data_IF_136217858908
#
_entry.id   IF_136217858908
#
_cell.length_a   1.000
_cell.length_b   1.000
_cell.length_c   1.000
_cell.angle_alpha   90.00
_cell.angle_beta   90.00
_cell.angle_gamma   90.00
#
_symmetry.space_group_name_H-M   'P 1'
#
loop_
_entity.id
_entity.type
_entity.pdbx_description
1 polymer ?
#
# COMPACT_ATOMS: atom_id res chain seq x y z
N UNK A 1 23.47 -45.58 13.17
CA UNK A 1 22.87 -45.17 11.40
C UNK A 1 21.90 -44.59 11.61
N UNK A 2 20.54 -45.40 12.01
CA UNK A 2 19.40 -44.84 12.39
C UNK A 2 18.84 -43.72 12.99
N UNK A 3 19.32 -43.66 14.04
CA UNK A 3 19.60 -42.34 14.89
C UNK A 3 20.07 -41.11 14.54
N UNK A 4 21.37 -41.53 13.77
CA UNK A 4 21.94 -40.27 12.82
C UNK A 4 20.90 -39.21 12.20
N UNK A 5 20.63 -40.65 11.35
CA UNK A 5 19.47 -39.95 9.87
C UNK A 5 18.17 -39.55 10.30
N UNK A 6 17.95 -39.78 12.01
CA UNK A 6 16.49 -39.20 12.65
C UNK A 6 16.84 -37.42 12.85
N UNK A 7 18.15 -37.07 13.42
CA UNK A 7 18.57 -35.85 14.23
C UNK A 7 18.86 -34.62 12.95
N UNK A 8 19.59 -35.95 11.56
CA UNK A 8 19.36 -34.72 10.31
C UNK A 8 17.74 -34.34 10.06
N UNK A 9 17.40 -35.40 9.45
CA UNK A 9 15.71 -35.09 9.30
C UNK A 9 15.01 -34.14 10.22
N UNK A 10 15.14 -34.12 11.57
CA UNK A 10 14.77 -33.38 12.57
C UNK A 10 15.18 -31.77 12.65
N UNK A 11 16.74 -31.85 11.90
CA UNK A 11 17.80 -30.41 12.05
C UNK A 11 16.84 -29.64 10.55
N UNK A 12 16.87 -30.49 9.53
CA UNK A 12 16.57 -30.18 8.47
C UNK A 12 15.00 -28.99 8.67
N UNK A 13 14.15 -29.91 9.26
CA UNK A 13 12.53 -29.75 9.36
C UNK A 13 12.59 -28.45 10.14
N UNK A 14 13.43 -28.22 11.04
CA UNK A 14 13.49 -27.21 11.51
C UNK A 14 14.02 -25.77 10.78
N UNK A 15 14.69 -26.34 10.50
CA UNK A 15 15.35 -25.34 9.25
C UNK A 15 14.59 -24.65 8.45
N UNK A 16 13.71 -25.65 7.57
CA UNK A 16 12.98 -25.28 6.66
C UNK A 16 11.74 -24.72 7.15
N UNK A 17 10.91 -25.30 8.22
CA UNK A 17 9.56 -24.41 9.22
C UNK A 17 10.60 -22.91 9.84
N UNK A 18 11.88 -22.35 9.85
CA UNK A 18 12.29 -21.19 10.54
C UNK A 18 12.45 -20.51 9.18
N UNK A 19 12.64 -21.08 7.96
CA UNK A 19 12.93 -20.07 6.95
C UNK A 19 11.57 -19.83 6.23
N UNK A 20 11.13 -20.92 6.02
CA UNK A 20 9.55 -20.27 6.00
C UNK A 20 8.81 -19.35 6.88
N UNK A 21 8.82 -19.83 8.01
CA UNK A 21 8.68 -18.32 8.81
C UNK A 21 8.90 -17.24 8.82
N UNK A 22 10.17 -16.70 8.74
CA UNK A 22 11.08 -15.90 8.45
C UNK A 22 10.57 -15.39 6.83
N UNK A 23 10.27 -16.22 6.12
CA UNK A 23 10.04 -15.59 4.53
C UNK A 23 8.43 -15.53 4.66
N UNK A 24 7.46 -16.05 4.94
CA UNK A 24 6.16 -15.21 5.32
C UNK A 24 6.28 -14.03 6.38
N UNK A 25 6.85 -13.50 7.03
CA UNK A 25 7.40 -12.69 8.04
C UNK A 25 7.85 -11.62 7.14
N UNK A 26 8.56 -11.70 5.99
CA UNK A 26 9.20 -11.12 4.76
C UNK A 26 8.67 -10.14 4.09
N UNK A 27 7.54 -11.33 3.69
CA UNK A 27 6.68 -11.03 2.16
C UNK A 27 5.15 -10.08 2.57
N UNK A 28 5.53 -8.64 3.07
CA UNK A 28 4.40 -7.97 3.38
C UNK A 28 3.46 -7.59 2.44
N UNK A 29 3.18 -8.62 1.60
CA UNK A 29 1.98 -8.41 0.89
C UNK A 29 1.85 -9.74 0.00
N UNK A 30 0.76 -9.91 -0.47
CA UNK A 30 0.10 -11.25 -1.81
C UNK A 30 -0.81 -10.85 -2.24
N UNK A 31 -0.44 -11.27 -3.65
CA UNK A 31 -2.04 -11.23 -4.22
C UNK A 31 -3.39 -11.85 -4.04
N UNK A 32 -4.94 -10.19 -4.34
CA UNK A 32 -5.87 -11.21 -3.92
C UNK A 32 -6.92 -10.69 -5.13
N UNK A 33 -7.83 -11.33 -5.41
CA UNK A 33 -8.69 -11.46 -6.02
C UNK A 33 -10.14 -10.63 -5.17
N UNK A 34 -10.03 -9.60 -5.08
CA UNK A 34 -11.20 -8.83 -4.74
C UNK A 34 -11.83 -7.37 -5.35
N UNK A 35 -13.06 -7.05 -5.28
CA UNK A 35 -13.61 -6.13 -5.85
C UNK A 35 -14.37 -5.43 -5.10
N UNK A 36 -14.80 -3.98 -4.98
CA UNK A 36 -15.81 -3.68 -3.94
C UNK A 36 -17.42 -3.96 -4.43
N UNK A 37 -17.71 -4.79 -3.65
CA UNK A 37 -18.89 -4.66 -3.97
C UNK A 37 -20.31 -3.53 -4.16
N UNK A 38 -21.29 -4.60 -5.12
CA UNK A 38 -22.43 -3.15 -5.89
C UNK A 38 -23.03 -2.52 -4.38
N UNK A 39 -23.33 -2.77 -3.46
CA UNK A 39 -24.30 -2.30 -2.73
C UNK A 39 -22.89 -1.61 -1.47
N UNK A 40 -21.56 -1.49 -1.50
CA UNK A 40 -21.01 -1.10 -0.96
C UNK A 40 -20.21 0.50 -1.38
N UNK A 41 -20.51 0.21 -2.69
CA UNK A 41 -19.91 1.00 -3.52
C UNK A 41 -21.52 2.26 -3.62
N UNK A 42 -22.58 1.75 -3.27
CA UNK A 42 -23.93 2.76 -3.42
C UNK A 42 -23.76 3.55 -1.95
N UNK A 43 -22.49 3.14 -1.06
CA UNK A 43 -23.07 4.10 0.34
C UNK A 43 -21.54 4.77 0.51
N UNK A 44 -20.39 4.67 -0.46
CA UNK A 44 -20.08 5.30 -0.69
C UNK A 44 -19.71 6.57 -0.98
N UNK A 45 -18.12 7.43 -0.19
CA UNK A 45 -18.44 9.09 -0.99
C UNK A 45 -18.22 9.26 -2.09
N UNK A 46 -18.63 9.98 -2.93
CA UNK A 46 -18.65 10.19 -4.21
C UNK A 46 -17.64 10.39 -5.17
N UNK A 47 -16.47 11.14 -4.77
CA UNK A 47 -15.12 10.93 -5.14
C UNK A 47 -14.30 9.30 -4.70
N UNK A 48 -14.61 8.97 -3.46
CA UNK A 48 -14.07 7.43 -3.38
C UNK A 48 -14.87 6.25 -4.63
N UNK A 49 -16.27 6.45 -4.88
CA UNK A 49 -16.72 6.07 -5.91
C UNK A 49 -16.07 6.29 -7.17
N UNK A 50 -16.28 7.46 -7.68
CA UNK A 50 -15.61 7.55 -8.70
C UNK A 50 -13.70 6.96 -9.02
N UNK A 51 -13.27 7.05 -7.57
CA UNK A 51 -11.81 6.49 -7.68
C UNK A 51 -11.71 5.22 -8.08
N UNK A 52 -12.79 4.60 -7.37
CA UNK A 52 -13.08 2.41 -7.38
C UNK A 52 -13.41 3.00 -8.81
N UNK A 53 -14.46 3.14 -9.70
CA UNK A 53 -15.05 3.24 -10.81
C UNK A 53 -13.75 3.38 -12.16
N UNK A 54 -13.07 4.16 -11.32
CA UNK A 54 -11.78 4.58 -12.62
C UNK A 54 -10.93 3.38 -12.53
N UNK A 55 -10.63 2.59 -11.21
CA UNK A 55 -9.66 1.87 -11.10
C UNK A 55 -10.11 0.57 -11.37
N UNK A 56 -11.11 0.09 -11.48
CA UNK A 56 -11.69 -1.34 -11.99
C UNK A 56 -11.94 -1.03 -13.57
N UNK A 57 -12.15 0.13 -13.80
CA UNK A 57 -12.26 0.27 -15.80
C UNK A 57 -10.84 0.22 -16.03
N UNK A 58 -10.28 0.87 -15.95
CA UNK A 58 -8.78 1.44 -16.56
C UNK A 58 -7.52 0.63 -15.73
N UNK A 59 -7.66 0.65 -14.52
CA UNK A 59 -6.12 0.00 -13.75
C UNK A 59 -5.35 -1.11 -14.66
N UNK A 60 -5.80 -1.86 -14.91
CA UNK A 60 -4.91 -2.73 -16.36
C UNK A 60 -4.15 -1.68 -17.08
N UNK A 61 -4.76 -0.47 -18.15
CA UNK A 61 -4.07 0.07 -18.53
C UNK A 61 -3.02 1.18 -18.06
N UNK A 62 -3.69 1.76 -16.71
CA UNK A 62 -2.79 2.56 -15.96
C UNK A 62 -1.06 2.15 -15.42
N UNK A 63 -1.67 0.86 -15.10
CA UNK A 63 -0.15 0.43 -14.64
C UNK A 63 -0.22 -1.27 -15.34
N UNK A 64 0.11 -1.58 -16.35
CA UNK A 64 0.19 -2.25 -17.04
C UNK A 64 1.13 -3.24 -16.42
N UNK A 65 2.70 -2.68 -16.33
CA UNK A 65 3.79 -3.59 -15.90
C UNK A 65 4.22 -2.68 -14.90
N UNK A 66 4.93 -2.90 -13.87
CA UNK A 66 5.59 -2.58 -12.45
C UNK A 66 6.21 -1.69 -13.09
N UNK A 67 7.17 -1.84 -14.01
CA UNK A 67 8.58 -0.83 -14.77
C UNK A 67 7.90 0.52 -15.07
N UNK A 68 6.87 0.45 -15.60
CA UNK A 68 6.05 1.62 -16.75
C UNK A 68 5.36 2.31 -15.54
N UNK A 69 4.96 1.97 -14.42
CA UNK A 69 4.11 2.75 -12.98
C UNK A 69 4.26 1.97 -11.83
N UNK A 70 5.04 2.38 -11.12
CA UNK A 70 5.24 2.21 -9.83
C UNK A 70 4.33 2.29 -8.98
N UNK A 71 3.90 1.93 -7.31
CA UNK A 71 2.96 2.44 -6.92
C UNK A 71 2.63 3.89 -6.65
N UNK A 72 3.93 4.43 -6.48
CA UNK A 72 3.51 6.05 -6.79
C UNK A 72 2.43 6.71 -7.95
N UNK A 73 3.15 6.29 -9.35
CA UNK A 73 2.84 6.55 -10.52
C UNK A 73 1.45 6.35 -10.86
N UNK A 74 0.94 5.11 -10.15
CA UNK A 74 -0.35 4.61 -10.27
C UNK A 74 -1.27 5.57 -9.27
N UNK A 75 -0.84 6.18 -7.86
CA UNK A 75 -1.14 6.92 -7.63
C UNK A 75 -1.80 8.11 -7.48
N UNK A 76 -0.57 8.63 -8.02
CA UNK A 76 -0.45 9.80 -9.41
C UNK A 76 -1.79 9.48 -10.26
N UNK A 77 -1.70 8.89 -11.12
CA UNK A 77 -2.20 8.70 -12.34
C UNK A 77 -4.01 8.41 -11.94
N UNK A 78 -4.57 7.48 -10.62
CA UNK A 78 -5.56 7.75 -10.15
C UNK A 78 -6.24 9.09 -9.83
N UNK A 79 -5.69 9.79 -9.08
CA UNK A 79 -5.79 11.17 -8.70
C UNK A 79 -5.92 12.17 -9.76
N UNK A 80 -5.08 12.14 -10.99
CA UNK A 80 -5.11 12.64 -11.90
C UNK A 80 -6.36 12.38 -12.27
N UNK A 81 -6.98 11.34 -12.91
CA UNK A 81 -7.97 11.13 -13.68
C UNK A 81 -9.54 11.63 -13.07
N UNK A 82 -9.22 12.31 -11.61
CA UNK A 82 -10.60 12.74 -10.96
C UNK A 82 -10.22 13.98 -10.35
N UNK A 83 -9.11 14.61 -9.84
CA UNK A 83 -8.93 16.28 -9.73
C UNK A 83 -7.55 16.16 -9.90
N UNK A 84 -7.20 17.09 -10.94
CA UNK A 84 -5.59 17.57 -11.26
C UNK A 84 -4.59 17.93 -10.34
N UNK A 85 -3.50 17.12 -10.20
CA UNK A 85 -2.24 17.29 -9.63
C UNK A 85 -1.43 18.63 -10.19
N UNK A 86 -0.77 19.41 -9.20
CA UNK A 86 0.12 20.03 -9.36
C UNK A 86 1.65 19.37 -9.56
N UNK A 87 2.75 19.80 -10.04
CA UNK A 87 3.84 19.05 -10.04
C UNK A 87 4.55 19.59 -9.00
N UNK A 88 4.35 20.11 -8.43
CA UNK A 88 4.78 19.96 -6.50
C UNK A 88 4.09 18.61 -5.46
N UNK A 89 2.78 19.02 -5.82
CA UNK A 89 1.86 17.60 -5.33
C UNK A 89 2.62 16.22 -5.97
N UNK A 90 2.56 16.24 -7.17
CA UNK A 90 3.25 14.89 -7.56
C UNK A 90 4.47 14.45 -7.22
N UNK A 91 5.39 15.76 -6.72
CA UNK A 91 6.70 15.22 -5.92
C UNK A 91 6.72 14.62 -4.50
N UNK A 92 5.94 15.51 -4.10
CA UNK A 92 5.23 14.89 -2.68
C UNK A 92 4.97 13.68 -2.69
N UNK A 93 4.22 13.49 -3.72
CA UNK A 93 3.47 11.75 -3.79
C UNK A 93 4.74 10.38 -3.96
N UNK A 94 6.32 10.87 -4.57
CA UNK A 94 6.78 10.35 -5.09
C UNK A 94 7.82 10.29 -3.73
N UNK A 95 7.91 11.13 -2.86
CA UNK A 95 8.89 11.21 -1.96
C UNK A 95 10.18 11.61 -2.31
N UNK A 96 10.49 12.43 -2.95
CA UNK A 96 11.97 13.11 -3.79
C UNK A 96 12.55 14.01 -2.54
N UNK A 97 13.43 13.14 -2.42
CA UNK A 97 14.00 13.48 -1.00
C UNK A 97 16.03 13.33 -0.91
N UNK A 98 16.41 14.34 -0.31
CA UNK A 98 18.03 14.00 -0.40
C UNK A 98 18.36 13.35 1.36
N UNK A 99 17.88 13.18 1.93
CA UNK A 99 17.46 12.86 3.27
C UNK A 99 17.74 11.13 3.61
N UNK A 100 17.95 11.07 4.48
CA UNK A 100 17.72 9.33 4.23
C UNK A 100 16.53 8.80 5.08
N UNK A 101 15.86 7.71 4.71
CA UNK A 101 14.34 7.47 5.12
C UNK A 101 14.32 7.46 6.28
N UNK A 102 14.88 5.96 7.17
CA UNK A 102 14.62 5.76 8.31
C UNK A 102 15.05 6.85 9.01
N UNK A 103 15.71 7.86 9.19
CA UNK A 103 15.97 9.03 9.81
C UNK A 103 14.04 9.66 9.60
N UNK A 104 13.80 10.38 8.40
CA UNK A 104 12.97 10.76 8.07
C UNK A 104 11.57 10.28 8.58
N UNK A 105 11.50 8.51 9.02
CA UNK A 105 10.42 7.37 9.45
C UNK A 105 10.71 7.89 11.12
N UNK A 106 11.55 7.87 11.65
CA UNK A 106 11.83 7.88 12.95
C UNK A 106 11.39 9.26 13.57
N UNK A 107 11.57 10.61 12.84
CA UNK A 107 11.07 11.49 13.33
C UNK A 107 9.82 11.92 13.11
N UNK A 108 9.19 11.00 11.90
CA UNK A 108 7.26 11.00 11.55
C UNK A 108 7.73 12.13 10.36
N UNK A 109 8.88 12.58 9.92
CA UNK A 109 8.53 14.17 8.93
C UNK A 109 7.28 13.36 7.80
N UNK A 110 6.76 15.07 7.65
CA UNK A 110 5.67 15.56 6.71
C UNK A 110 5.96 14.84 5.15
N UNK A 111 7.30 14.48 4.78
CA UNK A 111 8.15 13.83 3.81
C UNK A 111 7.85 12.55 3.40
N UNK A 112 7.46 11.85 4.23
CA UNK A 112 7.24 10.10 4.48
C UNK A 112 6.12 10.09 4.03
N UNK A 113 5.14 10.88 4.80
CA UNK A 113 3.52 10.89 4.09
C UNK A 113 3.24 10.68 3.16
N UNK A 114 3.64 11.54 2.22
CA UNK A 114 3.69 11.17 0.46
C UNK A 114 2.19 11.56 0.04
N UNK A 115 1.62 10.62 -0.32
CA UNK A 115 0.06 10.82 -1.22
C UNK A 115 -0.87 11.93 -0.09
N UNK A 116 -0.31 12.03 1.53
CA UNK A 116 -1.35 12.19 1.62
C UNK A 116 -0.99 13.94 2.45
N UNK A 117 0.34 14.04 2.49
CA UNK A 117 0.35 15.13 2.57
C UNK A 117 0.31 16.10 1.44
N UNK A 118 0.62 15.49 0.20
CA UNK A 118 0.43 16.01 -1.10
C UNK A 118 -1.30 16.58 -1.42
N UNK A 119 -2.47 15.80 -1.16
CA UNK A 119 -3.41 16.25 -0.81
C UNK A 119 -4.30 17.17 0.34
N UNK A 120 -3.21 16.84 1.68
CA UNK A 120 -3.68 18.27 2.58
C UNK A 120 -3.07 19.13 2.10
N UNK A 121 -1.93 19.31 1.59
CA UNK A 121 -1.22 20.91 1.64
C UNK A 121 -1.88 21.26 0.16
N UNK A 122 -2.62 20.70 -0.56
CA UNK A 122 -3.32 21.24 -2.10
C UNK A 122 -4.54 21.33 -2.13
N UNK A 123 -5.30 21.01 -0.64
CA UNK A 123 -6.29 21.43 -0.26
C UNK A 123 -7.55 20.41 -0.82
N UNK A 124 -7.35 19.11 -1.29
CA UNK A 124 -7.53 18.22 -2.09
C UNK A 124 -8.08 17.01 -1.20
N UNK A 125 -7.53 17.11 -0.08
CA UNK A 125 -7.58 15.83 0.67
C UNK A 125 -8.34 16.59 2.17
N UNK A 126 -9.06 14.70 2.69
CA UNK A 126 -9.33 15.23 4.28
C UNK A 126 -8.77 13.81 4.76
N UNK A 127 -7.90 14.30 6.06
CA UNK A 127 -6.91 13.46 6.85
C UNK A 127 -8.16 12.46 8.02
N UNK A 128 -7.55 11.31 7.35
CA UNK A 128 -8.49 9.99 8.10
C UNK A 128 -7.64 9.71 9.19
N UNK A 129 -7.80 9.86 10.54
CA UNK A 129 -7.25 9.83 11.57
C UNK A 129 -7.59 8.33 12.21
N UNK A 130 -8.88 7.51 12.44
CA UNK A 130 -9.37 6.82 12.88
C UNK A 130 -9.53 5.76 12.02
N UNK A 131 -9.18 4.62 12.44
CA UNK A 131 -8.55 3.54 11.47
C UNK A 131 -10.03 2.52 10.40
N UNK A 132 -11.22 2.86 11.68
CA UNK A 132 -12.83 2.24 11.91
C UNK A 132 -13.40 3.59 10.69
N UNK A 133 -12.51 4.16 10.22
CA UNK A 133 -13.56 5.32 9.43
C UNK A 133 -12.82 5.47 8.09
N UNK A 134 -11.64 4.07 8.06
CA UNK A 134 -11.69 4.26 6.87
C UNK A 134 -12.40 3.77 5.41
N UNK A 135 -12.49 4.19 4.58
CA UNK A 135 -13.42 3.82 3.05
C UNK A 135 -12.47 2.91 2.19
N UNK A 136 -13.12 1.95 1.35
CA UNK A 136 -12.89 1.97 0.49
C UNK A 136 -12.83 2.98 -0.82
N UNK A 137 -11.86 3.10 -1.71
CA UNK A 137 -11.40 4.51 -2.51
C UNK A 137 -10.83 5.62 -1.39
N UNK A 138 -9.89 5.83 -0.44
CA UNK A 138 -8.92 6.46 0.54
C UNK A 138 -7.83 6.13 -0.30
N UNK A 139 -7.04 7.04 -0.14
CA UNK A 139 -5.33 6.82 -0.43
C UNK A 139 -4.64 7.06 0.66
N UNK A 140 -3.84 5.57 0.83
CA UNK A 140 -2.86 4.97 2.09
C UNK A 140 -1.32 5.43 1.79
N UNK A 141 -0.69 5.88 2.15
CA UNK A 141 0.90 5.85 2.77
C UNK A 141 1.16 5.08 3.74
N UNK A 142 2.04 3.72 3.62
CA UNK A 142 2.19 3.27 4.75
C UNK A 142 4.04 3.08 4.77
N UNK A 143 4.31 2.43 6.15
CA UNK A 143 6.16 1.99 6.29
C UNK A 143 5.57 0.55 7.11
N UNK A 144 6.85 0.17 6.82
CA UNK A 144 6.96 -1.12 7.37
C UNK A 144 8.66 -0.94 7.91
N UNK A 145 9.38 -1.42 8.61
CA UNK A 145 10.37 -1.32 9.06
C UNK A 145 11.05 -2.78 9.74
N UNK A 146 11.82 -2.85 8.73
CA UNK A 146 12.64 -4.58 9.09
C UNK A 146 13.85 -4.30 8.89
N UNK A 147 14.69 -5.21 10.19
CA UNK A 147 15.69 -5.24 10.48
C UNK A 147 16.65 -3.76 10.35
N UNK A 148 15.59 -2.81 10.71
CA UNK A 148 16.07 -1.03 10.65
C UNK A 148 16.29 -0.69 9.20
N UNK A 149 15.48 -1.13 8.35
CA UNK A 149 15.33 -0.73 6.81
C UNK A 149 13.63 -0.57 6.71
N UNK A 150 13.65 0.79 6.38
CA UNK A 150 12.14 1.26 5.81
C UNK A 150 11.65 0.71 4.48
N UNK A 151 10.47 0.16 4.27
CA UNK A 151 9.95 -0.12 3.17
C UNK A 151 8.24 0.68 3.53
N UNK A 152 8.20 1.12 1.95
CA UNK A 152 7.13 2.14 2.10
C UNK A 152 6.37 1.67 0.41
N UNK A 153 5.12 1.80 1.12
CA UNK A 153 4.50 1.35 -0.20
C UNK A 153 2.89 2.30 -0.29
N UNK A 154 2.52 2.58 -1.17
CA UNK A 154 0.73 3.15 -1.42
C UNK A 154 -0.03 2.60 -2.22
N UNK A 155 -0.91 3.36 -1.89
CA UNK A 155 -2.25 2.78 -3.15
C UNK A 155 -3.60 3.24 -2.68
N UNK A 156 -4.75 2.34 -3.01
CA UNK A 156 -6.21 2.84 -2.80
C UNK A 156 -6.83 1.53 -2.35
N UNK A 157 -7.11 2.32 -1.03
CA UNK A 157 -8.27 1.01 -0.15
C UNK A 157 -9.12 0.38 -0.91
N UNK A 158 -9.16 -0.67 -1.22
CA UNK A 158 -9.84 -1.68 -0.68
C UNK A 158 -10.71 -2.12 -0.47
N UNK A 159 -10.03 -2.86 0.97
CA UNK A 159 -11.06 -3.10 2.33
C UNK A 159 -9.72 -2.78 3.69
N UNK A 160 -10.78 -2.68 4.86
CA UNK A 160 -9.81 -2.57 5.91
C UNK A 160 -10.36 -3.25 7.04
N UNK A 161 -9.27 -4.25 7.65
CA UNK A 161 -9.64 -5.03 8.76
C UNK A 161 -8.43 -4.06 10.10
N UNK A 162 -8.95 -3.48 10.79
CA UNK A 162 -8.26 -2.81 11.77
C UNK A 162 -7.23 -3.08 12.51
N UNK A 163 -5.86 -3.10 12.49
CA UNK A 163 -5.08 -3.78 12.98
C UNK A 163 -4.56 -4.99 12.77
N UNK A 164 -5.66 -5.37 11.63
CA UNK A 164 -5.05 -7.10 11.05
C UNK A 164 -4.49 -6.55 10.01
N UNK A 165 -5.33 -6.32 8.73
CA UNK A 165 -5.22 -5.91 7.28
C UNK A 165 -5.43 -4.99 6.62
N UNK A 166 -4.65 -4.70 5.97
CA UNK A 166 -5.17 -3.63 4.34
C UNK A 166 -4.83 -4.45 3.42
N UNK A 167 -6.22 -4.04 2.32
CA UNK A 167 -5.83 -4.73 0.90
C UNK A 167 -6.28 -2.98 0.01
N UNK A 168 -5.51 -3.41 -0.95
CA UNK A 168 -5.11 -2.25 -1.78
C UNK A 168 -5.20 -2.01 -3.33
N UNK A 169 -6.03 -1.34 -3.89
CA UNK A 169 -5.38 -1.32 -5.47
C UNK A 169 -4.67 -1.01 -5.17
N UNK A 170 -3.04 -1.25 -5.93
CA UNK A 170 -2.18 -0.72 -6.26
C UNK A 170 -1.17 -1.26 -7.40
N UNK A 171 0.29 -0.71 -7.95
CA UNK A 171 0.99 -1.74 -8.99
C UNK A 171 1.91 -2.08 -7.62
N UNK A 172 2.32 -3.28 -7.79
CA UNK A 172 3.46 -4.02 -6.89
C UNK A 172 3.92 -5.12 -7.79
N UNK A 173 5.61 -5.61 -7.55
CA UNK A 173 5.93 -6.46 -8.15
C UNK A 173 5.58 -7.45 -8.25
N UNK A 174 4.76 -8.33 -6.89
CA UNK A 174 3.78 -9.52 -7.25
C UNK A 174 2.60 -9.80 -8.05
N UNK A 175 1.97 -8.49 -8.69
CA UNK A 175 0.93 -8.55 -9.31
C UNK A 175 1.42 -8.10 -10.77
N UNK A 176 3.08 -8.03 -11.04
CA UNK A 176 3.79 -7.70 -12.50
C UNK A 176 3.06 -6.25 -12.68
N UNK A 177 2.26 -5.14 -11.82
CA UNK A 177 2.07 -4.15 -12.58
C UNK A 177 0.64 -4.20 -11.51
N UNK A 178 -0.60 -3.44 -12.20
CA UNK A 178 -1.88 -3.51 -11.26
C UNK A 178 -1.80 -4.50 -10.88
N UNK A 179 -3.06 -4.40 -9.30
CA UNK A 179 -3.47 -5.63 -9.21
C UNK A 179 -3.93 -5.36 -7.73
N UNK A 180 -4.25 -6.19 -6.74
CA UNK A 180 -5.21 -6.28 -5.46
C UNK A 180 -4.52 -7.08 -4.76
N UNK A 181 -3.76 -6.01 -3.59
CA UNK A 181 -2.79 -6.96 -2.43
C UNK A 181 -3.17 -6.53 -1.07
N UNK A 182 -3.42 -8.05 -0.43
CA UNK A 182 -3.66 -7.65 1.25
C UNK A 182 -1.68 -7.63 1.75
N UNK A 183 -2.26 -6.99 2.81
CA UNK A 183 -0.54 -7.18 3.73
C UNK A 183 -1.16 -6.71 4.93
N UNK A 184 0.07 -6.99 5.85
CA UNK A 184 -0.24 -6.85 7.31
C UNK A 184 -0.48 -5.49 7.64
N UNK A 185 -0.62 -5.29 8.94
CA UNK A 185 -0.98 -4.23 9.37
C UNK A 185 0.04 -3.34 9.60
N UNK A 186 0.34 -2.38 8.86
CA UNK A 186 1.85 -1.55 8.65
C UNK A 186 2.24 -1.05 10.22
N UNK A 187 3.31 -0.78 10.27
CA UNK A 187 4.05 -0.09 11.32
C UNK A 187 3.22 1.92 11.65
N UNK A 188 3.80 1.83 10.45
CA UNK A 188 3.15 3.69 10.16
C UNK A 188 1.75 3.15 9.16
N UNK A 189 1.31 4.26 8.97
CA UNK A 189 -0.24 4.07 8.46
C UNK A 189 -0.38 5.66 8.01
N UNK A 190 -1.03 6.22 6.70
CA UNK A 190 -1.27 7.90 6.70
C UNK A 190 -3.04 7.58 5.93
N UNK A 191 -3.43 8.18 6.02
CA UNK A 191 -4.85 7.68 5.34
C UNK A 191 -5.23 9.12 4.94
N UNK A 192 -5.49 9.46 3.20
CA UNK A 192 -6.69 10.97 3.23
C UNK A 192 -7.93 9.97 2.29
N UNK A 193 -8.52 11.36 2.55
CA UNK A 193 -9.70 10.91 1.73
C UNK A 193 -9.89 12.26 0.70
N UNK A 194 -9.67 11.78 -0.59
CA UNK A 194 -10.33 13.07 -1.90
C UNK A 194 -11.43 13.57 -1.64
N UNK A 195 -12.21 14.92 -0.78
CA UNK A 195 -12.71 16.21 -0.89
C UNK A 195 -13.84 16.38 -2.46
#
# INVERSE_FOLDING_TARGET
MKKIITFFLLGFSIVVVTLSILWFNTQPAWPVHQTVGKEAMKKLPVMNRKVIEFIEAKGPSVAPTYNSAVCTEFVIKVIDSVTPLTKTERNDIRIITDSELDSLIEIDSPIIKGVHTALLRGNKGAEIIENDKVLPGDFVQFWNVFYGKAYGHCGVVLDIVPNETLTLYSSHPFTGGYGTQRYLWPDRIYVVRLK
#
